data_IF_827663178251
#
_entry.id   IF_827663178251
#
_cell.length_a   1.000
_cell.length_b   1.000
_cell.length_c   1.000
_cell.angle_alpha   90.00
_cell.angle_beta   90.00
_cell.angle_gamma   90.00
#
_symmetry.space_group_name_H-M   'P 1'
#
loop_
_entity.id
_entity.type
_entity.pdbx_description
1 polymer ?
#
# COMPACT_ATOMS: atom_id res chain seq x y z
N UNK A 1 -36.44 -108.83 35.11
CA UNK A 1 -35.41 -107.51 34.83
C UNK A 1 -35.31 -107.40 36.44
N UNK A 2 -33.75 -107.38 36.85
CA UNK A 2 -33.38 -107.39 38.18
C UNK A 2 -32.88 -105.73 38.06
N UNK A 3 -33.11 -104.58 38.79
CA UNK A 3 -32.63 -103.80 39.24
C UNK A 3 -31.34 -104.19 40.14
N UNK A 4 -30.16 -103.43 39.45
CA UNK A 4 -29.22 -103.26 40.42
C UNK A 4 -29.11 -103.02 42.17
N UNK A 5 -29.03 -103.57 43.26
CA UNK A 5 -28.89 -103.12 44.06
C UNK A 5 -27.71 -101.95 44.38
N UNK A 6 -28.39 -100.64 44.82
CA UNK A 6 -27.77 -99.56 45.37
C UNK A 6 -26.80 -100.69 46.43
N UNK A 7 -25.34 -99.88 46.51
CA UNK A 7 -24.46 -100.43 47.69
C UNK A 7 -24.78 -100.30 48.56
N UNK A 8 -24.40 -100.90 49.94
CA UNK A 8 -24.83 -100.63 51.20
C UNK A 8 -24.15 -98.97 51.63
N UNK A 9 -24.94 -97.86 52.89
CA UNK A 9 -24.13 -96.70 52.79
C UNK A 9 -22.99 -96.99 53.94
N UNK A 10 -22.73 -98.12 54.06
CA UNK A 10 -21.73 -98.64 55.19
C UNK A 10 -20.30 -99.03 54.63
N UNK A 11 -20.88 -99.32 53.25
CA UNK A 11 -19.61 -99.98 52.17
C UNK A 11 -18.48 -98.34 52.29
N UNK A 12 -17.44 -98.65 52.15
CA UNK A 12 -16.59 -97.64 51.72
C UNK A 12 -16.53 -97.68 49.89
N UNK A 13 -16.55 -96.35 49.07
CA UNK A 13 -16.24 -96.34 48.01
C UNK A 13 -15.20 -96.17 47.46
N UNK A 14 -14.13 -96.11 48.56
CA UNK A 14 -12.74 -96.44 48.37
C UNK A 14 -11.94 -95.89 49.45
N UNK A 15 -10.32 -95.80 49.81
CA UNK A 15 -9.45 -95.80 50.50
C UNK A 15 -8.78 -94.35 50.35
N UNK A 16 -8.56 -93.45 50.90
CA UNK A 16 -7.61 -92.49 50.92
C UNK A 16 -5.94 -93.08 50.76
N UNK A 17 -5.16 -92.32 50.04
CA UNK A 17 -3.79 -92.65 50.15
C UNK A 17 -3.38 -92.90 51.77
N UNK A 18 -3.90 -92.48 52.75
CA UNK A 18 -3.70 -92.64 54.47
C UNK A 18 -4.39 -93.39 54.88
N UNK A 19 -4.89 -94.53 54.09
CA UNK A 19 -5.70 -96.05 54.21
C UNK A 19 -6.99 -95.80 54.91
N UNK A 20 -7.47 -94.64 54.96
CA UNK A 20 -9.06 -94.39 55.98
C UNK A 20 -10.06 -94.23 54.37
N UNK A 21 -11.17 -95.30 54.72
CA UNK A 21 -12.51 -95.50 54.00
C UNK A 21 -13.27 -94.19 53.94
N UNK A 22 -13.48 -93.61 52.38
CA UNK A 22 -14.37 -92.77 51.61
C UNK A 22 -16.17 -93.29 52.34
N UNK A 23 -16.51 -92.63 52.38
CA UNK A 23 -17.85 -93.14 52.49
C UNK A 23 -18.80 -92.29 51.61
N UNK A 24 -19.78 -92.64 51.02
CA UNK A 24 -20.29 -91.45 50.33
C UNK A 24 -21.13 -90.60 50.62
N UNK A 25 -21.31 -89.34 50.09
CA UNK A 25 -22.20 -87.95 50.71
C UNK A 25 -23.17 -88.53 50.53
N UNK A 26 -24.41 -88.64 51.37
CA UNK A 26 -25.09 -88.72 51.66
C UNK A 26 -25.92 -87.13 50.35
N UNK A 27 -26.60 -87.40 50.04
CA UNK A 27 -27.63 -86.39 49.01
C UNK A 27 -27.46 -85.45 47.88
N UNK A 28 -25.36 -86.02 47.29
CA UNK A 28 -24.98 -85.90 46.11
C UNK A 28 -25.24 -86.56 44.94
N UNK A 29 -26.47 -86.99 45.10
CA UNK A 29 -26.61 -87.88 43.62
C UNK A 29 -26.93 -87.04 42.56
N UNK A 30 -26.07 -87.48 41.31
CA UNK A 30 -26.00 -86.60 40.13
C UNK A 30 -27.45 -85.98 39.67
N UNK A 31 -28.54 -86.95 39.96
CA UNK A 31 -29.76 -87.27 40.10
C UNK A 31 -30.64 -86.24 40.24
N UNK A 32 -30.06 -85.35 41.43
CA UNK A 32 -31.08 -84.17 42.14
C UNK A 32 -31.12 -82.65 41.62
N UNK A 33 -32.43 -82.88 40.92
CA UNK A 33 -33.00 -81.39 40.40
C UNK A 33 -32.39 -80.27 41.44
N UNK A 34 -32.13 -79.98 42.54
CA UNK A 34 -31.58 -78.89 43.09
C UNK A 34 -30.06 -78.67 42.69
N UNK A 35 -29.37 -79.32 42.03
CA UNK A 35 -28.29 -79.22 41.20
C UNK A 35 -28.54 -78.29 39.52
N UNK A 36 -29.50 -77.80 39.52
CA UNK A 36 -29.79 -77.18 37.95
C UNK A 36 -29.30 -75.87 37.97
N UNK A 37 -28.94 -75.03 37.30
CA UNK A 37 -28.76 -73.78 37.52
C UNK A 37 -29.80 -73.23 37.01
N UNK A 38 -30.59 -72.25 37.47
CA UNK A 38 -31.97 -71.29 37.39
C UNK A 38 -31.64 -70.32 37.06
N UNK A 39 -32.29 -69.80 35.28
CA UNK A 39 -31.65 -68.29 34.91
C UNK A 39 -32.00 -67.40 35.11
N UNK A 40 -31.08 -66.69 34.86
CA UNK A 40 -31.73 -64.53 34.44
C UNK A 40 -32.72 -64.34 34.96
N UNK A 41 -32.56 -63.53 36.13
CA UNK A 41 -33.82 -62.28 36.84
C UNK A 41 -33.24 -61.22 37.76
N UNK A 42 -32.33 -60.56 37.39
CA UNK A 42 -32.96 -58.92 38.07
C UNK A 42 -32.27 -58.81 39.74
N UNK A 43 -30.92 -59.29 39.64
CA UNK A 43 -30.13 -58.40 40.55
C UNK A 43 -28.82 -58.13 40.41
N UNK A 44 -28.08 -57.94 39.77
CA UNK A 44 -26.42 -57.57 39.05
C UNK A 44 -26.10 -56.99 40.31
N UNK A 45 -25.41 -57.37 41.53
CA UNK A 45 -24.27 -56.94 41.90
C UNK A 45 -23.27 -56.91 41.05
N UNK A 46 -23.43 -55.56 39.99
CA UNK A 46 -22.35 -56.29 38.61
C UNK A 46 -21.27 -55.56 38.70
N UNK A 47 -20.18 -56.78 38.36
CA UNK A 47 -18.86 -56.31 38.65
C UNK A 47 -18.80 -54.90 37.99
N UNK A 48 -18.41 -53.84 38.30
CA UNK A 48 -18.22 -52.84 37.59
C UNK A 48 -17.25 -53.10 36.10
N UNK A 49 -17.51 -53.12 35.34
CA UNK A 49 -16.73 -53.23 34.10
C UNK A 49 -15.63 -51.66 34.04
N UNK A 50 -14.63 -52.06 33.18
CA UNK A 50 -13.69 -50.66 32.76
C UNK A 50 -14.38 -49.43 31.99
N UNK A 51 -15.02 -50.38 30.58
CA UNK A 51 -16.48 -49.74 30.15
C UNK A 51 -17.35 -48.77 31.36
N UNK A 52 -17.98 -49.01 32.25
CA UNK A 52 -18.69 -48.28 32.82
C UNK A 52 -17.96 -47.20 33.51
N UNK A 53 -16.42 -47.44 34.00
CA UNK A 53 -15.82 -46.57 35.05
C UNK A 53 -15.37 -45.78 33.44
N UNK A 54 -14.62 -45.89 32.99
CA UNK A 54 -14.30 -44.73 31.96
C UNK A 54 -15.52 -43.56 31.48
N UNK A 55 -17.06 -44.37 31.41
CA UNK A 55 -18.28 -43.12 31.21
C UNK A 55 -18.52 -42.53 32.56
N UNK A 56 -18.38 -43.19 33.68
CA UNK A 56 -18.43 -42.28 34.88
C UNK A 56 -17.50 -41.14 34.66
N UNK A 57 -16.27 -41.57 34.33
CA UNK A 57 -14.74 -40.63 34.48
C UNK A 57 -14.98 -39.42 33.65
N UNK A 58 -15.73 -39.46 32.45
CA UNK A 58 -15.98 -39.11 31.53
C UNK A 58 -16.75 -38.05 31.54
N UNK A 59 -18.29 -38.68 32.82
CA UNK A 59 -19.09 -37.72 33.01
C UNK A 59 -19.22 -36.56 33.82
N UNK A 60 -18.07 -37.16 34.88
CA UNK A 60 -17.36 -36.25 36.08
C UNK A 60 -16.55 -35.20 35.89
N UNK A 61 -15.88 -35.44 34.47
CA UNK A 61 -14.97 -34.37 33.91
C UNK A 61 -15.78 -33.81 33.29
N UNK A 62 -17.24 -33.63 32.60
CA UNK A 62 -17.79 -32.68 32.00
C UNK A 62 -18.80 -31.75 32.77
N UNK A 63 -19.38 -32.77 34.06
CA UNK A 63 -19.59 -31.89 35.02
C UNK A 63 -19.09 -30.62 35.76
N UNK A 64 -17.96 -31.25 36.14
CA UNK A 64 -16.73 -30.23 36.48
C UNK A 64 -16.51 -29.24 35.56
N UNK A 65 -15.99 -29.28 34.08
CA UNK A 65 -15.60 -28.17 33.54
C UNK A 65 -17.25 -27.39 33.45
N UNK A 66 -18.48 -28.22 33.25
CA UNK A 66 -19.59 -27.21 33.12
C UNK A 66 -19.79 -26.44 34.61
N UNK A 67 -19.24 -27.10 35.69
CA UNK A 67 -19.35 -26.40 36.94
C UNK A 67 -18.56 -25.08 36.95
N UNK A 68 -17.36 -25.34 36.90
CA UNK A 68 -15.91 -24.31 36.41
C UNK A 68 -16.54 -23.73 35.59
N UNK A 69 -17.09 -23.41 34.25
CA UNK A 69 -17.73 -22.36 33.72
C UNK A 69 -18.79 -21.28 33.86
N UNK A 70 -19.60 -22.28 34.63
CA UNK A 70 -20.79 -21.44 35.45
C UNK A 70 -20.28 -20.82 36.45
N UNK A 71 -19.30 -21.07 37.58
CA UNK A 71 -18.38 -19.99 38.56
C UNK A 71 -17.73 -19.05 37.67
N UNK A 72 -16.83 -19.18 36.30
CA UNK A 72 -16.97 -18.18 35.80
C UNK A 72 -17.52 -17.20 34.96
N UNK A 73 -18.85 -17.47 34.68
CA UNK A 73 -19.51 -17.15 34.16
C UNK A 73 -20.25 -16.11 35.33
N UNK A 74 -20.47 -16.60 36.37
CA UNK A 74 -20.98 -15.80 37.64
C UNK A 74 -20.25 -14.71 38.36
N UNK A 75 -18.73 -15.21 38.31
CA UNK A 75 -17.52 -14.29 38.56
C UNK A 75 -17.57 -12.83 37.44
N UNK A 76 -17.90 -12.64 36.53
CA UNK A 76 -17.74 -12.36 35.24
C UNK A 76 -19.01 -11.30 35.35
N UNK A 77 -19.98 -11.79 36.07
CA UNK A 77 -21.12 -11.27 35.88
C UNK A 77 -22.35 -11.45 34.90
N UNK A 78 -21.81 -12.52 34.12
CA UNK A 78 -22.75 -13.15 32.68
C UNK A 78 -24.11 -14.07 33.38
N UNK A 79 -24.99 -14.34 33.39
CA UNK A 79 -26.07 -15.20 33.44
C UNK A 79 -25.89 -16.73 32.84
N UNK A 80 -25.17 -16.42 31.27
CA UNK A 80 -24.88 -17.83 30.51
C UNK A 80 -23.82 -17.35 29.46
N UNK A 81 -23.12 -18.50 28.72
CA UNK A 81 -22.41 -18.54 27.72
C UNK A 81 -22.71 -17.47 26.74
N UNK A 82 -23.65 -17.30 26.54
CA UNK A 82 -24.61 -16.77 24.90
C UNK A 82 -24.56 -15.33 25.45
N UNK A 83 -25.19 -14.32 26.55
CA UNK A 83 -24.66 -13.44 26.82
C UNK A 83 -23.36 -12.60 27.02
N UNK A 84 -22.07 -13.34 27.32
CA UNK A 84 -21.13 -12.91 27.21
C UNK A 84 -20.34 -13.05 25.52
N UNK A 85 -20.90 -14.12 24.90
CA UNK A 85 -20.53 -13.82 23.34
C UNK A 85 -21.08 -12.94 22.91
N UNK A 86 -22.46 -12.15 23.03
CA UNK A 86 -23.60 -11.48 22.66
C UNK A 86 -22.07 -9.67 23.07
N UNK A 87 -22.03 -9.42 24.36
CA UNK A 87 -21.33 -8.63 24.79
C UNK A 87 -19.77 -8.65 24.13
N UNK A 88 -19.18 -9.48 23.80
CA UNK A 88 -18.15 -9.53 23.28
C UNK A 88 -18.15 -9.49 21.64
N UNK A 89 -19.31 -9.58 21.14
CA UNK A 89 -19.41 -9.29 19.64
C UNK A 89 -19.62 -7.96 19.41
N UNK A 90 -20.81 -7.23 20.40
CA UNK A 90 -21.67 -5.92 20.57
C UNK A 90 -19.98 -5.09 20.87
N UNK A 91 -19.10 -5.31 21.61
CA UNK A 91 -17.97 -4.52 22.39
C UNK A 91 -16.96 -4.17 20.76
N UNK A 92 -16.96 -5.53 20.28
CA UNK A 92 -16.34 -5.44 18.95
C UNK A 92 -16.17 -4.57 17.69
N UNK A 93 -17.67 -4.64 17.19
CA UNK A 93 -18.42 -3.87 16.56
C UNK A 93 -18.48 -2.54 17.10
N UNK A 94 -19.06 -1.91 18.16
CA UNK A 94 -18.59 -0.84 18.73
C UNK A 94 -17.29 -0.24 18.62
N UNK A 95 -16.16 -1.12 18.68
CA UNK A 95 -14.28 -0.78 18.34
C UNK A 95 -14.75 -0.21 17.02
N UNK A 96 -14.77 -1.45 16.32
CA UNK A 96 -14.49 -1.38 14.90
C UNK A 96 -15.47 0.35 14.42
N UNK A 97 -17.02 -0.06 14.68
CA UNK A 97 -17.69 0.83 14.38
C UNK A 97 -16.60 2.43 14.99
N UNK A 98 -16.17 2.40 16.34
CA UNK A 98 -15.53 3.88 16.61
C UNK A 98 -14.14 3.94 15.71
N UNK A 99 -13.84 2.81 15.49
CA UNK A 99 -11.73 3.03 14.49
C UNK A 99 -12.70 3.29 13.15
N UNK A 100 -13.60 2.87 12.62
CA UNK A 100 -14.13 3.32 11.37
C UNK A 100 -14.77 5.08 11.29
N UNK A 101 -15.09 5.44 12.41
CA UNK A 101 -15.39 7.02 12.35
C UNK A 101 -13.93 7.79 12.52
N UNK A 102 -12.90 7.18 13.50
CA UNK A 102 -12.02 8.10 13.61
C UNK A 102 -11.16 8.19 12.29
N UNK A 103 -11.31 7.41 11.78
CA UNK A 103 -10.85 6.80 9.95
C UNK A 103 -11.40 7.65 8.78
N UNK A 104 -12.33 7.94 9.08
CA UNK A 104 -13.21 8.67 8.41
C UNK A 104 -13.10 10.61 8.73
N UNK A 105 -13.08 10.90 9.77
CA UNK A 105 -12.75 12.29 10.38
C UNK A 105 -11.27 12.35 10.15
N UNK A 106 -10.57 11.44 10.74
CA UNK A 106 -8.86 11.72 9.92
C UNK A 106 -8.86 12.48 8.05
N UNK A 107 -9.90 11.17 7.54
CA UNK A 107 -9.78 11.36 6.11
C UNK A 107 -9.98 12.50 5.84
N UNK A 108 -11.30 13.15 6.55
CA UNK A 108 -12.07 14.66 6.17
C UNK A 108 -11.15 15.53 6.64
N UNK A 109 -10.65 15.52 7.83
CA UNK A 109 -9.68 16.48 7.90
C UNK A 109 -8.61 16.60 6.56
N UNK A 110 -7.90 15.55 6.61
CA UNK A 110 -6.77 15.59 5.29
C UNK A 110 -7.39 15.82 4.19
N UNK A 111 -8.52 15.72 3.53
CA UNK A 111 -9.32 16.35 2.38
C UNK A 111 -9.00 17.63 2.62
N UNK A 112 -9.72 18.12 3.82
CA UNK A 112 -9.92 20.11 3.90
C UNK A 112 -8.44 20.59 4.30
N UNK A 113 -7.43 19.92 4.44
CA UNK A 113 -5.99 20.69 4.43
C UNK A 113 -4.93 20.59 3.04
N UNK A 114 -5.83 19.49 2.41
CA UNK A 114 -4.65 19.17 0.93
C UNK A 114 -6.11 20.26 0.07
N UNK A 115 -7.29 20.85 0.46
CA UNK A 115 -8.31 21.71 0.32
C UNK A 115 -7.87 23.08 0.18
N UNK A 116 -7.37 23.69 1.63
CA UNK A 116 -6.95 24.44 2.09
C UNK A 116 -5.36 24.90 1.40
N UNK A 117 -4.44 23.94 1.43
CA UNK A 117 -3.28 23.94 0.84
C UNK A 117 -3.07 24.28 -0.82
N UNK A 118 -4.13 23.87 -1.41
CA UNK A 118 -4.85 24.00 -3.26
C UNK A 118 -4.94 25.45 -3.13
N UNK A 119 -5.62 26.05 -2.41
CA UNK A 119 -6.35 27.22 -2.24
C UNK A 119 -5.36 28.46 -1.96
N UNK A 120 -4.38 28.18 -1.31
CA UNK A 120 -3.41 29.18 -1.12
C UNK A 120 -2.23 28.86 -2.13
N UNK A 121 -2.05 27.95 -2.91
CA UNK A 121 -1.82 27.42 -3.57
C UNK A 121 -1.45 28.24 -5.01
N UNK A 122 -3.17 28.15 -5.15
CA UNK A 122 -3.80 28.94 -6.36
C UNK A 122 -3.73 30.35 -6.05
N UNK A 123 -3.91 30.90 -5.14
CA UNK A 123 -3.24 32.07 -4.32
C UNK A 123 -2.16 32.62 -4.51
N UNK A 124 -1.14 31.60 -4.14
CA UNK A 124 0.28 32.55 -4.02
C UNK A 124 0.36 32.53 -6.10
N UNK A 125 0.11 31.31 -6.57
CA UNK A 125 -0.11 31.73 -8.23
C UNK A 125 -0.38 32.61 -9.10
N UNK A 126 -1.50 33.02 -8.49
CA UNK A 126 -2.30 34.18 -9.22
C UNK A 126 -1.77 35.35 -8.79
N UNK A 127 -1.07 35.76 -7.39
CA UNK A 127 -0.71 36.79 -7.19
C UNK A 127 1.20 36.93 -8.06
N UNK A 128 1.89 35.88 -8.19
CA UNK A 128 3.16 35.93 -8.86
C UNK A 128 2.69 36.62 -10.50
N UNK A 129 1.51 35.56 -10.65
CA UNK A 129 1.09 36.31 -12.36
C UNK A 129 0.78 37.39 -12.62
N UNK A 130 0.21 38.41 -11.69
CA UNK A 130 -0.51 39.12 -11.19
C UNK A 130 0.97 40.35 -11.38
N UNK A 131 1.87 39.93 -10.52
CA UNK A 131 3.28 40.81 -10.28
C UNK A 131 4.15 40.36 -11.59
N UNK A 132 4.17 39.27 -12.70
CA UNK A 132 4.61 39.50 -13.59
C UNK A 132 3.96 39.78 -14.53
N UNK A 133 2.66 40.30 -14.43
CA UNK A 133 1.65 41.06 -15.54
C UNK A 133 2.39 42.41 -15.66
N UNK A 134 2.33 42.76 -14.15
CA UNK A 134 2.45 44.23 -13.76
C UNK A 134 3.37 44.90 -14.25
N UNK A 135 4.73 44.14 -13.81
CA UNK A 135 5.94 44.41 -14.43
C UNK A 135 6.39 44.93 -15.84
N UNK A 136 5.61 43.74 -16.57
CA UNK A 136 5.71 43.78 -18.38
C UNK A 136 4.83 44.72 -18.49
N UNK A 137 3.52 44.98 -18.07
CA UNK A 137 2.89 46.35 -18.35
C UNK A 137 3.19 47.32 -18.10
N UNK A 138 4.04 47.63 -17.09
CA UNK A 138 4.59 48.72 -16.45
C UNK A 138 5.60 49.05 -17.46
N UNK A 139 6.47 48.07 -18.12
CA UNK A 139 7.70 48.35 -19.44
C UNK A 139 6.97 48.66 -20.69
N UNK A 140 5.68 48.34 -20.51
CA UNK A 140 4.77 48.81 -22.06
C UNK A 140 4.63 47.64 -22.79
N UNK A 141 4.57 46.68 -22.21
CA UNK A 141 4.32 45.53 -23.03
C UNK A 141 2.11 45.31 -23.04
N UNK A 142 1.67 45.24 -23.97
CA UNK A 142 0.31 45.74 -24.39
C UNK A 142 -0.29 44.33 -25.15
N UNK A 143 -1.90 43.96 -24.84
CA UNK A 143 -2.55 42.74 -26.00
C UNK A 143 -1.72 42.22 -26.21
N UNK A 144 -1.52 41.46 -27.33
CA UNK A 144 -1.15 40.05 -27.55
C UNK A 144 0.79 40.26 -27.36
N UNK A 145 1.45 41.37 -27.56
CA UNK A 145 2.91 41.54 -27.11
C UNK A 145 3.06 41.13 -25.45
N UNK A 146 1.85 41.50 -24.29
CA UNK A 146 1.89 41.35 -23.20
C UNK A 146 1.99 39.83 -23.18
N UNK A 147 0.95 39.09 -24.13
CA UNK A 147 0.51 37.91 -23.66
C UNK A 147 2.50 36.94 -24.20
N UNK A 148 2.42 37.39 -25.09
CA UNK A 148 4.01 36.85 -25.45
C UNK A 148 5.23 37.32 -24.71
N UNK A 149 5.10 38.28 -23.96
CA UNK A 149 6.21 38.36 -23.10
C UNK A 149 5.79 37.49 -21.66
N UNK A 150 4.21 37.60 -21.45
CA UNK A 150 4.17 36.53 -20.20
C UNK A 150 5.13 35.18 -20.57
N UNK A 151 4.88 34.61 -21.51
CA UNK A 151 5.66 33.15 -22.13
C UNK A 151 7.05 32.95 -22.17
N UNK A 152 7.44 34.18 -22.05
CA UNK A 152 8.93 34.55 -22.20
C UNK A 152 9.66 34.59 -20.93
N UNK A 153 8.87 35.74 -19.97
CA UNK A 153 9.57 35.55 -19.13
C UNK A 153 9.09 34.56 -17.83
N UNK A 154 8.16 33.97 -17.97
CA UNK A 154 7.69 32.21 -17.17
C UNK A 154 8.79 31.66 -18.03
N UNK A 155 9.32 31.14 -19.40
CA UNK A 155 10.60 30.18 -19.58
C UNK A 155 11.69 30.94 -19.14
N UNK A 156 12.07 31.95 -18.76
CA UNK A 156 13.13 32.55 -18.48
C UNK A 156 13.39 32.40 -17.29
N UNK A 157 12.12 32.08 -16.42
CA UNK A 157 12.10 31.91 -15.17
C UNK A 157 11.44 30.78 -14.08
N UNK A 158 11.63 29.70 -15.26
CA UNK A 158 11.22 28.12 -14.89
C UNK A 158 12.38 27.71 -13.86
N UNK A 159 13.54 28.17 -14.27
CA UNK A 159 14.60 27.50 -13.40
C UNK A 159 14.81 28.46 -11.67
N UNK A 160 13.75 29.37 -11.82
CA UNK A 160 13.36 29.94 -10.00
C UNK A 160 11.90 30.43 -10.16
N UNK A 161 10.92 29.45 -9.93
CA UNK A 161 10.07 29.57 -9.64
C UNK A 161 9.70 30.66 -8.45
N UNK A 162 10.62 30.68 -7.70
CA UNK A 162 10.12 31.57 -6.18
C UNK A 162 10.86 32.94 -6.30
N UNK A 163 10.87 33.06 -7.74
CA UNK A 163 11.45 34.71 -8.38
C UNK A 163 10.68 35.75 -7.34
N UNK A 164 11.23 36.79 -6.90
CA UNK A 164 10.68 37.71 -6.13
C UNK A 164 10.76 38.98 -7.14
N UNK A 165 10.23 40.10 -6.43
CA UNK A 165 9.71 41.13 -7.55
C UNK A 165 10.90 42.01 -8.39
N UNK A 166 11.64 41.86 -7.73
CA UNK A 166 13.10 42.37 -7.94
C UNK A 166 14.01 41.73 -9.16
N UNK A 167 13.88 40.14 -9.00
CA UNK A 167 14.21 39.26 -10.10
C UNK A 167 13.56 39.29 -11.13
N UNK A 168 11.76 39.48 -10.99
CA UNK A 168 11.15 39.43 -12.55
C UNK A 168 11.40 41.06 -13.04
N UNK A 169 11.57 41.90 -12.47
CA UNK A 169 11.47 43.28 -12.47
C UNK A 169 13.15 43.34 -14.17
N UNK A 170 14.28 42.54 -13.20
CA UNK A 170 15.70 42.29 -13.83
C UNK A 170 15.57 41.12 -14.85
N UNK A 171 14.74 40.50 -15.09
CA UNK A 171 14.15 39.60 -16.37
C UNK A 171 13.46 40.19 -17.23
N UNK A 172 11.93 40.87 -16.87
CA UNK A 172 11.47 41.69 -17.46
C UNK A 172 12.83 42.57 -18.63
N UNK A 173 13.32 43.86 -17.69
CA UNK A 173 14.45 44.47 -18.11
C UNK A 173 15.45 44.22 -19.42
N UNK A 174 15.58 42.86 -18.84
CA UNK A 174 16.52 41.86 -19.53
C UNK A 174 15.90 41.49 -20.93
N UNK A 175 14.65 41.02 -21.01
CA UNK A 175 13.74 40.59 -22.14
C UNK A 175 13.09 42.31 -22.73
N UNK A 176 12.84 42.87 -22.18
CA UNK A 176 12.66 44.16 -23.38
C UNK A 176 14.07 44.70 -23.84
N UNK A 177 15.66 44.38 -23.44
CA UNK A 177 16.68 44.93 -24.19
C UNK A 177 16.86 43.88 -25.56
N UNK A 178 16.31 42.23 -25.14
CA UNK A 178 16.59 41.30 -26.24
C UNK A 178 15.63 41.04 -27.20
N UNK A 179 14.06 42.11 -27.15
CA UNK A 179 13.10 42.66 -27.57
C UNK A 179 11.99 43.56 -27.48
N UNK A 180 12.76 44.36 -28.19
CA UNK A 180 12.20 46.24 -27.37
C UNK A 180 10.83 46.16 -28.13
N UNK A 181 10.54 45.66 -29.26
CA UNK A 181 9.41 45.50 -30.26
C UNK A 181 7.71 45.04 -29.40
N UNK A 182 8.21 43.40 -28.51
CA UNK A 182 7.43 43.46 -27.32
C UNK A 182 6.64 44.14 -26.53
N UNK A 183 7.35 45.75 -26.17
CA UNK A 183 7.11 46.68 -25.40
C UNK A 183 7.00 48.23 -26.23
N UNK A 184 6.16 48.09 -27.32
CA UNK A 184 6.27 49.21 -28.15
C UNK A 184 7.31 50.31 -28.58
N UNK A 185 8.59 49.32 -28.71
CA UNK A 185 9.65 50.38 -29.47
C UNK A 185 10.00 49.11 -30.43
N UNK A 186 9.57 50.09 -31.43
CA UNK A 186 10.20 49.38 -32.81
C UNK A 186 11.61 49.85 -33.07
N UNK A 187 12.40 48.71 -32.62
CA UNK A 187 14.13 48.81 -33.21
C UNK A 187 14.02 49.42 -34.58
N UNK A 188 14.46 50.77 -34.21
CA UNK A 188 14.88 51.72 -36.05
C UNK A 188 16.18 51.32 -35.72
N UNK A 189 17.46 50.08 -36.13
CA UNK A 189 18.37 49.92 -36.38
C UNK A 189 17.99 48.92 -37.63
N UNK A 190 17.23 49.65 -38.63
CA UNK A 190 17.88 49.10 -40.36
C UNK A 190 19.41 49.08 -39.91
N UNK A 191 20.39 48.09 -40.52
CA UNK A 191 21.82 47.98 -40.57
C UNK A 191 21.67 49.11 -42.10
N UNK A 192 22.11 49.78 -42.17
CA UNK A 192 22.37 51.12 -43.42
C UNK A 192 22.50 49.93 -44.63
N UNK A 193 21.37 50.00 -45.26
CA UNK A 193 21.67 49.21 -46.21
C UNK A 193 22.94 49.15 -47.18
N UNK A 194 23.46 48.22 -47.26
CA UNK A 194 24.86 48.22 -48.19
C UNK A 194 24.67 48.85 -49.27
N UNK A 195 25.86 50.52 -49.50
CA UNK A 195 25.57 51.19 -50.42
C UNK A 195 25.29 51.32 -51.84
N UNK A 196 24.09 50.48 -52.55
CA UNK A 196 23.98 50.01 -54.16
C UNK A 196 23.17 51.62 -54.65
N UNK A 197 23.98 52.81 -54.61
CA UNK A 197 23.96 53.54 -55.56
C UNK A 197 23.30 53.48 -56.76
N UNK A 198 22.80 54.48 -57.32
CA UNK A 198 22.28 54.12 -58.75
C UNK A 198 23.08 54.74 -59.69
N UNK A 199 24.08 53.60 -60.27
CA UNK A 199 25.12 53.66 -61.19
C UNK A 199 24.44 54.49 -62.50
N UNK A 200 24.29 55.97 -62.24
CA UNK A 200 24.44 56.45 -63.53
C UNK A 200 24.47 58.18 -63.57
N UNK A 201 25.95 58.40 -62.51
CA UNK A 201 26.43 59.51 -63.07
C UNK A 201 27.96 59.79 -64.30
N UNK A 202 27.74 60.27 -65.22
CA UNK A 202 29.00 60.53 -66.04
C UNK A 202 30.12 60.45 -65.13
N UNK A 203 31.33 59.68 -65.55
CA UNK A 203 32.56 59.91 -64.92
C UNK A 203 33.21 60.99 -65.21
N UNK A 204 33.76 62.14 -64.04
CA UNK A 204 34.55 63.11 -64.28
C UNK A 204 35.75 62.78 -65.00
N UNK A 205 35.79 63.64 -66.54
CA UNK A 205 37.17 63.61 -67.15
C UNK A 205 38.06 64.45 -66.16
N UNK A 206 38.67 63.99 -65.48
CA UNK A 206 40.09 64.37 -64.79
C UNK A 206 41.11 63.64 -64.89
N UNK A 207 41.92 63.73 -65.48
CA UNK A 207 43.18 62.77 -65.92
C UNK A 207 44.15 62.98 -67.12
N UNK A 208 45.07 63.95 -67.74
CA UNK A 208 45.59 63.91 -68.65
C UNK A 208 45.81 62.36 -69.29
N UNK A 209 45.51 62.03 -70.48
CA UNK A 209 46.13 60.72 -71.08
C UNK A 209 47.53 60.56 -71.18
N UNK A 210 48.03 59.40 -70.73
CA UNK A 210 49.32 59.04 -70.50
C UNK A 210 49.91 58.83 -72.11
N UNK A 211 51.31 59.64 -72.12
CA UNK A 211 52.04 59.68 -73.18
C UNK A 211 52.01 58.40 -74.00
N UNK A 212 51.35 58.07 -75.14
CA UNK A 212 51.70 57.00 -75.84
C UNK A 212 52.84 55.99 -76.33
N UNK A 213 53.02 54.95 -75.73
CA UNK A 213 54.69 54.76 -76.06
C UNK A 213 55.43 54.48 -74.09
N UNK A 214 54.84 55.07 -73.61
CA UNK A 214 56.04 55.49 -72.08
C UNK A 214 55.37 54.10 -70.96
N UNK A 215 54.61 53.31 -70.79
CA UNK A 215 54.45 52.39 -70.23
C UNK A 215 55.29 51.10 -70.74
N UNK A 216 55.83 51.18 -72.18
CA UNK A 216 56.38 50.17 -73.11
C UNK A 216 57.67 50.52 -72.89
N UNK A 217 58.06 51.92 -72.71
CA UNK A 217 59.60 52.21 -72.17
C UNK A 217 60.02 51.85 -70.87
N UNK A 218 59.16 51.82 -69.71
CA UNK A 218 58.97 51.52 -68.37
C UNK A 218 59.25 50.09 -68.35
N UNK A 219 58.75 49.33 -69.21
CA UNK A 219 58.73 47.71 -69.29
C UNK A 219 59.99 47.58 -69.98
N UNK A 220 60.72 48.06 -70.68
CA UNK A 220 62.00 47.48 -71.32
C UNK A 220 63.22 48.19 -70.51
N UNK A 221 62.86 49.48 -69.55
CA UNK A 221 63.55 49.76 -69.00
C UNK A 221 63.85 48.44 -67.53
N UNK A 222 62.89 48.51 -67.17
CA UNK A 222 62.44 47.03 -65.89
C UNK A 222 63.21 45.75 -66.62
N UNK A 223 63.06 45.60 -67.67
CA UNK A 223 63.61 44.17 -67.97
C UNK A 223 65.05 44.36 -68.82
N UNK A 224 65.91 45.51 -68.37
CA UNK A 224 67.28 45.73 -68.95
C UNK A 224 67.49 45.72 -70.58
N UNK A 225 66.25 46.05 -71.08
CA UNK A 225 66.43 46.30 -72.72
C UNK A 225 66.50 47.42 -72.73
N UNK A 226 66.84 48.48 -72.42
CA UNK A 226 67.22 49.87 -72.86
C UNK A 226 67.87 50.61 -71.04
N UNK A 227 69.33 50.89 -71.42
CA UNK A 227 70.17 51.02 -70.30
C UNK A 227 70.25 53.26 -70.86
N UNK A 228 69.40 53.41 -69.77
CA UNK A 228 69.05 54.92 -69.67
C UNK A 228 68.77 55.78 -68.04
#
# INVERSE_FOLDING_TARGET
>A
MTRPLLPDPLEPVGHRRDGRPIYPILGASPENDSNKPEGDGGAAIGSVTQDDLSRLLAREKTQGGRAALKKLLGDLGFDNSEALTEFVTTKRDAEQAALTEIERREQAVEEKLKAAEAREAQAVARERAAIRRAALAGLGAIGDDLGDAILLIDRALDDQPDADEEAVAAAAEQLKGRRPELFGQTSAVTPPAPGGSPASGPPSRAGVPPKPGAAGLEMARRRGFVTG
#
